data_IF_148324081619
#
_entry.id   IF_148324081619
#
_cell.length_a   1.000
_cell.length_b   1.000
_cell.length_c   1.000
_cell.angle_alpha   90.00
_cell.angle_beta   90.00
_cell.angle_gamma   90.00
#
_symmetry.space_group_name_H-M   'P 1'
#
loop_
_entity.id
_entity.type
_entity.pdbx_description
1 polymer ?
#
# COMPACT_ATOMS: atom_id res chain seq x y z
N UNK A 1 -6.22 10.88 18.08
CA UNK A 1 -6.80 11.64 17.20
C UNK A 1 -8.24 10.99 17.29
N UNK A 2 -9.36 11.45 16.51
CA UNK A 2 -10.33 11.21 16.46
C UNK A 2 -10.21 9.64 15.80
N UNK A 3 -11.19 9.07 16.25
CA UNK A 3 -11.59 7.28 16.11
C UNK A 3 -11.10 6.73 15.08
N UNK A 4 -11.11 7.29 13.57
CA UNK A 4 -10.42 6.64 12.62
C UNK A 4 -9.20 6.62 12.39
N UNK A 5 -8.15 7.93 12.76
CA UNK A 5 -6.84 7.90 12.73
C UNK A 5 -6.23 6.77 13.84
N UNK A 6 -6.94 6.44 14.47
CA UNK A 6 -6.62 5.32 15.26
C UNK A 6 -6.90 3.89 14.94
N UNK A 7 -7.92 3.47 13.92
CA UNK A 7 -8.02 2.08 13.33
C UNK A 7 -7.06 1.67 13.42
N UNK A 8 -6.23 0.45 13.80
CA UNK A 8 -5.51 -0.49 13.17
C UNK A 8 -5.60 -0.51 11.78
N UNK A 9 -4.10 0.30 11.15
CA UNK A 9 -3.99 -0.10 9.89
C UNK A 9 -2.84 -0.50 9.15
N UNK A 10 -2.40 -1.20 8.19
CA UNK A 10 -1.54 -0.66 6.83
C UNK A 10 -1.90 0.16 5.71
N UNK A 11 -0.49 0.57 5.49
CA UNK A 11 -0.45 1.88 4.34
C UNK A 11 0.48 1.82 4.25
N UNK A 12 0.28 1.58 2.35
CA UNK A 12 1.69 1.58 1.57
C UNK A 12 2.22 3.55 1.04
N UNK A 13 2.89 3.68 1.65
CA UNK A 13 4.24 5.15 1.39
C UNK A 13 4.60 4.91 0.26
N UNK A 14 4.09 5.90 -1.00
CA UNK A 14 4.67 6.10 -2.02
C UNK A 14 5.05 7.11 -2.24
N UNK A 15 6.88 7.13 -2.70
CA UNK A 15 7.14 8.52 -3.67
C UNK A 15 7.28 8.41 -4.90
N UNK A 16 6.64 9.23 -5.78
CA UNK A 16 7.16 9.84 -7.12
C UNK A 16 7.95 10.99 -7.04
N UNK A 17 9.20 10.40 -7.13
CA UNK A 17 10.45 11.79 -6.87
C UNK A 17 10.08 12.04 -8.57
N UNK A 18 10.11 11.44 -9.48
CA UNK A 18 10.19 11.79 -11.38
C UNK A 18 9.47 13.21 -11.57
N UNK A 19 9.65 13.31 -13.02
CA UNK A 19 9.27 14.42 -13.78
C UNK A 19 7.71 14.45 -14.33
N UNK A 20 7.56 12.71 -14.60
CA UNK A 20 5.95 12.20 -14.88
C UNK A 20 5.29 11.26 -13.52
N UNK A 21 4.40 11.82 -14.05
CA UNK A 21 2.77 11.40 -13.07
C UNK A 21 2.92 9.76 -13.65
N UNK A 22 3.03 8.99 -12.28
CA UNK A 22 2.76 7.96 -12.16
C UNK A 22 1.32 7.02 -12.08
N UNK A 23 1.59 6.08 -12.67
CA UNK A 23 0.37 5.43 -12.79
C UNK A 23 0.60 3.99 -12.14
N UNK A 24 0.00 3.68 -10.39
CA UNK A 24 0.19 2.48 -9.67
C UNK A 24 -0.33 1.46 -10.05
N UNK A 25 -0.20 0.71 -10.23
CA UNK A 25 -0.69 -1.06 -9.88
C UNK A 25 -0.90 -1.44 -8.87
N UNK A 26 -1.77 -1.80 -7.71
CA UNK A 26 -1.58 -2.42 -6.48
C UNK A 26 -2.36 -3.83 -6.81
N UNK A 27 -1.35 -5.26 -6.18
CA UNK A 27 -2.04 -6.28 -5.68
C UNK A 27 -2.13 -7.02 -4.39
N UNK A 28 -3.71 -7.30 -3.76
CA UNK A 28 -3.54 -8.09 -2.85
C UNK A 28 -3.46 -9.61 -3.01
N UNK A 29 -2.54 -10.28 -2.64
CA UNK A 29 -2.56 -11.89 -2.22
C UNK A 29 -2.70 -11.86 -1.38
N UNK A 30 -3.95 -13.03 -1.35
CA UNK A 30 -3.97 -13.43 0.08
C UNK A 30 -4.11 -15.22 0.06
N UNK A 31 -4.24 -15.41 1.75
CA UNK A 31 -3.28 -17.05 1.59
C UNK A 31 -4.21 -17.77 1.15
N UNK A 32 -5.69 -17.88 0.80
CA UNK A 32 -6.51 -18.54 0.61
C UNK A 32 -7.77 -18.43 -0.77
N UNK A 33 -7.70 -17.46 -1.32
CA UNK A 33 -8.11 -17.10 -2.30
C UNK A 33 -7.15 -16.23 -3.48
N UNK A 34 -8.32 -16.16 -4.55
CA UNK A 34 -7.56 -15.34 -5.62
C UNK A 34 -7.00 -14.09 -5.34
N UNK A 35 -5.97 -13.25 -5.74
CA UNK A 35 -5.84 -12.23 -5.50
C UNK A 35 -6.84 -10.81 -5.95
N UNK A 36 -6.35 -9.66 -5.27
CA UNK A 36 -7.71 -9.09 -5.48
C UNK A 36 -6.83 -7.71 -5.91
N UNK A 37 -7.52 -7.17 -7.42
CA UNK A 37 -6.42 -5.95 -7.65
C UNK A 37 -6.95 -5.99 -9.47
N UNK A 38 -6.15 -5.40 -10.04
CA UNK A 38 -5.62 -3.80 -9.97
C UNK A 38 -6.31 -2.76 -9.26
N UNK A 39 -5.52 -2.53 -8.36
CA UNK A 39 -6.05 -1.30 -7.77
C UNK A 39 -5.62 -0.25 -8.18
N UNK A 40 -5.75 0.99 -8.98
CA UNK A 40 -5.31 1.85 -9.21
C UNK A 40 -5.06 3.06 -8.66
N UNK A 41 -3.56 3.93 -8.61
CA UNK A 41 -3.61 4.89 -7.41
C UNK A 41 -3.00 5.76 -9.00
N UNK A 42 -3.10 6.78 -8.58
CA UNK A 42 -2.15 8.05 -10.08
C UNK A 42 -2.14 8.50 -8.84
N UNK A 43 -0.17 8.94 -8.57
CA UNK A 43 0.54 9.88 -8.19
C UNK A 43 1.39 10.61 -8.87
N UNK A 44 0.96 12.13 -8.86
CA UNK A 44 1.61 12.67 -9.63
C UNK A 44 2.80 13.46 -9.54
N UNK A 45 3.95 14.02 -10.32
CA UNK A 45 4.91 14.05 -10.51
C UNK A 45 5.73 15.15 -9.32
N UNK A 46 6.69 14.34 -8.82
CA UNK A 46 7.49 15.03 -7.39
C UNK A 46 6.25 15.27 -6.15
N UNK A 47 5.65 14.05 -5.95
CA UNK A 47 4.56 14.19 -4.77
C UNK A 47 4.79 12.47 -4.20
N UNK A 48 4.16 12.42 -2.68
CA UNK A 48 3.98 11.76 -1.76
C UNK A 48 2.12 10.74 -2.32
N UNK A 49 2.34 9.91 -1.77
CA UNK A 49 0.65 9.87 -1.32
C UNK A 49 1.16 8.46 -0.89
N UNK A 50 -0.33 8.15 0.12
CA UNK A 50 -0.14 6.94 1.35
C UNK A 50 -1.50 6.28 1.17
N UNK A 51 -1.65 5.18 0.83
CA UNK A 51 -2.29 4.57 0.42
C UNK A 51 -2.94 3.59 2.06
N UNK A 52 -3.52 3.70 2.60
CA UNK A 52 -4.31 3.11 3.74
C UNK A 52 -4.57 1.43 2.70
N UNK A 53 -4.44 0.43 3.74
CA UNK A 53 -5.11 -1.01 2.81
C UNK A 53 -6.71 -0.81 3.21
N UNK A 54 -7.31 -0.39 4.25
CA UNK A 54 -8.23 -0.82 4.60
C UNK A 54 -9.10 0.23 3.50
N UNK A 55 -8.39 1.60 2.97
CA UNK A 55 -9.88 2.57 2.33
C UNK A 55 -9.81 2.15 0.64
N UNK A 56 -8.78 0.66 0.12
CA UNK A 56 -9.42 0.39 -1.17
C UNK A 56 -10.55 -0.65 -1.21
N UNK A 57 -11.14 0.12 -2.27
CA UNK A 57 -12.31 -0.59 -2.61
C UNK A 57 -13.13 -1.00 -4.15
N UNK A 58 -12.21 -0.72 -4.98
CA UNK A 58 -12.17 -1.08 -6.54
C UNK A 58 -11.18 -2.15 -7.15
N UNK A 59 -11.12 -3.38 -7.26
CA UNK A 59 -12.72 -3.67 -7.43
C UNK A 59 -13.37 -4.42 -6.22
N UNK A 60 -12.54 -4.50 -5.62
CA UNK A 60 -13.27 -5.41 -4.25
C UNK A 60 -12.62 -4.42 -2.65
N UNK A 61 -13.88 -4.08 -1.57
CA UNK A 61 -12.85 -3.65 -0.24
C UNK A 61 -11.96 -5.16 0.21
N UNK A 62 -11.11 -4.77 0.72
CA UNK A 62 -10.00 -6.26 0.85
C UNK A 62 -10.57 -6.29 2.78
N UNK A 63 -10.75 -7.58 2.76
CA UNK A 63 -11.19 -7.93 3.95
C UNK A 63 -10.08 -7.78 5.60
N UNK A 64 -10.96 -6.87 6.39
CA UNK A 64 -10.11 -6.73 7.81
C UNK A 64 -9.70 -8.13 8.76
N UNK A 65 -8.48 -8.31 9.37
CA UNK A 65 -8.03 -9.75 9.68
C UNK A 65 -7.53 -10.67 9.22
N UNK A 66 -7.16 -10.57 7.97
CA UNK A 66 -7.04 -11.26 7.11
C UNK A 66 -5.63 -11.07 6.44
N UNK A 67 -4.45 -12.40 6.66
CA UNK A 67 -3.53 -12.19 6.18
C UNK A 67 -3.36 -11.78 4.94
N UNK A 68 -2.33 -11.17 4.13
CA UNK A 68 -2.30 -10.60 2.79
C UNK A 68 -0.42 -10.73 2.77
N UNK A 69 -0.07 -10.52 1.29
CA UNK A 69 1.13 -9.62 0.65
C UNK A 69 0.67 -8.75 -0.65
N UNK A 70 1.39 -7.72 -0.54
CA UNK A 70 1.43 -6.66 -1.80
C UNK A 70 1.88 -7.04 -2.62
N UNK A 71 1.76 -6.65 -3.80
CA UNK A 71 2.43 -6.66 -5.32
C UNK A 71 1.89 -5.23 -5.68
N UNK A 72 3.40 -4.37 -5.90
CA UNK A 72 2.87 -2.75 -6.79
C UNK A 72 3.77 -3.05 -7.91
N UNK A 73 2.92 -2.35 -8.84
CA UNK A 73 3.61 -2.41 -10.35
C UNK A 73 3.28 -0.84 -10.64
N UNK A 74 4.44 -0.24 -10.76
CA UNK A 74 4.56 1.29 -11.64
C UNK A 74 5.57 1.23 -12.96
N UNK A 75 4.73 2.16 -13.63
CA UNK A 75 4.98 2.73 -15.25
C UNK A 75 6.22 3.30 -15.34
N UNK A 76 6.41 3.98 -13.97
CA UNK A 76 7.63 5.22 -13.61
C UNK A 76 8.24 4.58 -12.23
N UNK A 77 9.63 4.74 -12.50
CA UNK A 77 10.53 4.38 -10.93
C UNK A 77 9.89 5.14 -9.84
N UNK A 78 9.48 4.72 -8.79
CA UNK A 78 8.92 4.79 -7.58
C UNK A 78 9.69 4.65 -6.14
N UNK A 79 9.93 4.89 -5.19
CA UNK A 79 10.22 4.64 -3.82
C UNK A 79 8.74 4.07 -3.34
N UNK A 80 8.50 2.97 -2.63
CA UNK A 80 7.56 2.00 -1.80
C UNK A 80 8.07 2.01 -0.56
N UNK A 81 7.53 2.26 0.68
CA UNK A 81 7.59 1.96 2.10
C UNK A 81 6.62 1.36 2.43
N UNK A 82 6.45 0.36 3.36
CA UNK A 82 5.22 -0.30 4.07
C UNK A 82 5.15 0.60 5.75
N UNK A 83 4.02 0.33 6.27
CA UNK A 83 3.71 0.86 6.98
C UNK A 83 2.45 0.16 7.96
N UNK A 84 3.01 0.02 8.84
CA UNK A 84 1.75 -0.56 9.80
C UNK A 84 1.48 0.41 11.59
N UNK A 85 0.22 0.50 11.48
CA UNK A 85 -0.18 1.18 13.02
C UNK A 85 -1.07 0.26 13.28
N UNK A 86 -0.45 -0.29 14.92
CA UNK A 86 -1.07 -1.36 15.46
C UNK A 86 -1.95 -0.41 16.97
N UNK A 87 -3.00 -0.01 16.84
CA UNK A 87 -3.34 0.79 17.60
C UNK A 87 -3.94 0.53 18.93
N UNK A 88 -3.49 -1.06 19.51
CA UNK A 88 -3.68 -1.67 20.44
C UNK A 88 -2.69 -1.82 21.42
N UNK A 89 -1.26 -1.64 21.03
CA UNK A 89 -0.14 -1.70 22.00
C UNK A 89 0.39 -1.03 21.61
N UNK A 90 0.42 0.20 22.77
CA UNK A 90 1.85 1.30 22.35
C UNK A 90 3.03 1.51 22.38
N UNK A 91 3.00 0.81 23.07
CA UNK A 91 4.87 0.31 23.39
C UNK A 91 5.40 -0.67 21.99
N UNK A 92 4.46 -0.94 20.85
CA UNK A 92 4.90 -1.49 19.62
C UNK A 92 3.64 -0.81 18.62
N UNK A 93 3.67 0.25 18.78
CA UNK A 93 2.32 0.76 17.81
C UNK A 93 2.84 1.20 16.43
N UNK A 94 3.87 1.18 15.87
CA UNK A 94 4.45 1.02 14.89
C UNK A 94 5.88 0.30 14.11
N UNK A 95 5.41 0.00 12.84
CA UNK A 95 6.17 -0.69 11.91
C UNK A 95 6.33 0.20 10.99
N UNK A 96 7.49 -0.46 10.59
CA UNK A 96 7.98 -0.15 8.86
C UNK A 96 8.64 -1.23 8.08
N UNK A 97 8.42 -1.06 7.14
CA UNK A 97 9.79 -1.46 5.89
C UNK A 97 9.64 -1.00 5.04
N UNK A 98 10.65 -0.98 4.13
CA UNK A 98 11.48 -0.42 2.52
C UNK A 98 10.59 -1.58 2.01
N UNK A 99 9.56 -1.50 0.44
CA UNK A 99 9.74 -2.67 -0.17
C UNK A 99 10.76 -3.28 -0.66
N UNK A 100 10.87 -4.17 -1.22
CA UNK A 100 11.95 -5.24 -1.72
C UNK A 100 11.56 -4.81 -3.73
N UNK A 101 12.58 -3.99 -4.33
CA UNK A 101 12.55 -3.62 -5.92
C UNK A 101 12.55 -5.06 -6.21
N UNK A 102 11.38 -5.68 -7.46
CA UNK A 102 11.39 -6.29 -8.31
C UNK A 102 11.37 -5.91 -9.50
N UNK A 103 12.54 -6.16 -10.09
CA UNK A 103 12.76 -6.07 -11.38
C UNK A 103 11.60 -7.06 -12.14
N UNK A 104 10.89 -6.35 -13.29
CA UNK A 104 9.89 -7.44 -14.05
C UNK A 104 10.63 -8.30 -15.27
N UNK A 105 11.12 -9.75 -14.84
CA UNK A 105 11.78 -9.99 -16.16
C UNK A 105 11.27 -9.74 -17.43
N UNK A 106 11.84 -9.51 -18.28
CA UNK A 106 12.42 -9.32 -19.78
C UNK A 106 11.49 -10.28 -20.74
#
# INVERSE_FOLDING_TARGET
GPAPEMTSHDSVCMLNAGAQDAVVELWVYFTDCEPSGPYVVNIAARRAYHQRINDLSDPAVVPHGVDYSLVLRSDVPIVVQHTRLDSRQAANALMSTIAFPVQAAS
#
